data_IF_542796648897
#
_entry.id   IF_542796648897
#
_cell.length_a   1.000
_cell.length_b   1.000
_cell.length_c   1.000
_cell.angle_alpha   90.00
_cell.angle_beta   90.00
_cell.angle_gamma   90.00
#
_symmetry.space_group_name_H-M   'P 1'
#
loop_
_entity.id
_entity.type
_entity.pdbx_description
1 polymer ?
#
# COMPACT_ATOMS: atom_id res chain seq x y z
N UNK A 1 67.79 -5.68 6.13
CA UNK A 1 67.07 -4.60 6.72
C UNK A 1 66.05 -4.13 5.62
N UNK A 2 65.25 -3.90 5.80
CA UNK A 2 63.85 -3.45 5.69
C UNK A 2 63.61 -2.85 4.19
N UNK A 3 62.35 -3.67 3.95
CA UNK A 3 61.49 -3.28 2.42
C UNK A 3 60.97 -2.19 2.71
N UNK A 4 60.30 -1.40 1.68
CA UNK A 4 58.86 -0.99 1.70
C UNK A 4 58.15 -1.04 0.52
N UNK A 5 56.76 -1.63 1.26
CA UNK A 5 55.74 -2.39 0.38
C UNK A 5 54.75 -0.61 -0.01
N UNK A 6 54.37 -1.15 -0.94
CA UNK A 6 53.93 -0.51 -2.34
C UNK A 6 52.47 0.33 -1.56
N UNK A 7 52.25 1.37 -1.59
CA UNK A 7 50.97 2.38 -0.77
C UNK A 7 50.23 2.62 -1.96
N UNK A 8 49.75 1.58 -2.81
CA UNK A 8 48.61 1.82 -3.95
C UNK A 8 47.47 0.52 -3.80
N UNK A 9 47.47 0.27 -3.57
CA UNK A 9 46.23 -0.85 -3.17
C UNK A 9 44.57 -0.55 -2.49
N UNK A 10 44.90 0.69 -1.66
CA UNK A 10 43.84 0.52 -0.74
C UNK A 10 42.77 1.87 -1.09
N UNK A 11 42.97 2.70 -2.09
CA UNK A 11 41.97 3.12 -2.41
C UNK A 11 40.87 2.73 -3.49
N UNK A 12 41.08 1.40 -3.90
CA UNK A 12 39.68 1.04 -4.56
C UNK A 12 38.82 0.49 -3.98
N UNK A 13 38.90 -0.18 -3.01
CA UNK A 13 37.89 -0.82 -2.76
C UNK A 13 36.76 -0.06 -1.25
N UNK A 14 37.22 0.72 -1.63
CA UNK A 14 36.37 2.08 -0.40
C UNK A 14 35.48 2.67 -1.81
N UNK A 15 35.74 2.57 -2.77
CA UNK A 15 34.72 3.30 -3.94
C UNK A 15 33.71 2.17 -4.54
N UNK A 16 34.30 0.83 -4.08
CA UNK A 16 33.60 -0.63 -4.44
C UNK A 16 32.03 -0.70 -3.14
N UNK A 17 32.58 -0.13 -1.97
CA UNK A 17 31.38 -0.14 -1.08
C UNK A 17 30.89 0.82 -1.55
N UNK A 18 30.48 1.88 -2.31
CA UNK A 18 29.91 3.24 -2.34
C UNK A 18 29.07 2.91 -3.22
N UNK A 19 29.85 1.81 -4.27
CA UNK A 19 28.89 1.51 -5.63
C UNK A 19 27.40 0.61 -5.40
N UNK A 20 27.57 -0.17 -4.12
CA UNK A 20 25.98 -0.72 -3.26
C UNK A 20 25.77 0.10 -2.77
N UNK A 21 25.37 1.77 -3.45
CA UNK A 21 24.26 2.02 -2.86
C UNK A 21 22.96 0.86 -3.45
N UNK A 22 22.75 0.05 -2.75
CA UNK A 22 21.22 -0.65 -2.65
C UNK A 22 20.50 0.80 -2.57
N UNK A 23 19.60 0.84 -3.38
CA UNK A 23 18.22 1.41 -3.31
C UNK A 23 17.23 0.87 -2.14
N UNK A 24 17.65 0.79 -0.71
CA UNK A 24 16.82 0.24 0.36
C UNK A 24 15.62 1.71 0.48
N UNK A 25 14.33 1.77 -0.39
CA UNK A 25 13.63 2.21 -0.01
C UNK A 25 13.05 2.04 1.22
N UNK A 26 13.38 2.80 2.36
CA UNK A 26 12.99 2.75 3.25
C UNK A 26 11.42 2.85 3.64
N UNK A 27 10.61 1.76 3.03
CA UNK A 27 9.32 1.68 3.09
C UNK A 27 8.53 1.34 4.70
N UNK A 28 8.25 2.29 4.67
CA UNK A 28 7.36 2.72 6.70
C UNK A 28 5.99 1.75 6.56
N UNK A 29 6.29 0.63 7.18
CA UNK A 29 5.25 0.01 7.93
C UNK A 29 4.28 1.47 8.53
N UNK A 30 3.02 2.01 8.35
CA UNK A 30 1.98 1.72 9.25
C UNK A 30 1.83 0.67 9.57
N UNK A 31 2.06 0.82 11.23
CA UNK A 31 1.86 -0.12 12.38
C UNK A 31 0.34 -0.70 12.35
N UNK A 32 -0.09 -2.06 11.31
CA UNK A 32 -1.50 -2.36 11.81
C UNK A 32 -1.83 -2.59 9.82
N UNK A 33 -3.25 -2.98 10.37
CA UNK A 33 -3.87 -3.52 9.08
C UNK A 33 -4.91 -2.44 8.56
N UNK A 34 -4.61 -1.34 9.14
CA UNK A 34 -6.37 -0.61 9.41
C UNK A 34 -5.79 0.51 8.53
N UNK A 35 -7.05 1.27 7.91
CA UNK A 35 -6.44 2.34 7.11
C UNK A 35 -7.89 3.41 7.93
N UNK A 36 -7.57 4.59 8.24
CA UNK A 36 -8.37 5.50 9.01
C UNK A 36 -8.04 7.01 8.63
N UNK A 37 -9.38 7.30 9.04
CA UNK A 37 -9.20 8.87 8.68
C UNK A 37 -8.01 10.04 9.35
N UNK A 38 -7.19 9.50 10.04
CA UNK A 38 -6.20 10.00 10.62
C UNK A 38 -4.74 8.84 10.27
N UNK A 39 -4.71 8.01 9.66
CA UNK A 39 -3.49 7.05 9.10
C UNK A 39 -4.13 6.57 7.60
N UNK A 40 -4.33 7.51 6.61
CA UNK A 40 -4.33 7.69 5.37
C UNK A 40 -2.99 6.51 4.80
N UNK A 41 -2.91 6.21 3.47
CA UNK A 41 -1.90 5.47 2.80
C UNK A 41 -1.54 6.66 2.00
N UNK A 42 0.00 6.69 1.98
CA UNK A 42 0.45 7.58 1.14
C UNK A 42 1.66 6.51 0.18
N UNK A 43 2.16 7.06 -0.93
CA UNK A 43 2.72 6.42 -1.71
C UNK A 43 4.17 5.60 -0.96
N UNK A 44 4.83 4.76 -0.78
CA UNK A 44 5.72 3.84 -0.16
C UNK A 44 5.62 3.39 1.19
N UNK A 45 3.96 4.07 1.66
CA UNK A 45 3.25 3.47 3.00
C UNK A 45 2.36 2.01 2.18
N UNK A 46 2.72 1.45 3.66
CA UNK A 46 1.73 0.14 3.36
C UNK A 46 1.10 -0.25 4.94
N UNK A 47 0.03 -1.60 4.73
CA UNK A 47 -0.36 -1.90 5.79
C UNK A 47 -0.54 -3.99 5.48
N UNK A 48 -0.56 -4.46 6.73
CA UNK A 48 -0.12 -5.93 6.68
C UNK A 48 -1.03 -6.45 7.50
N UNK A 49 -1.61 -7.38 6.55
CA UNK A 49 -2.63 -8.49 7.65
C UNK A 49 -2.14 -8.81 8.91
N UNK A 50 -3.24 -9.17 9.98
CA UNK A 50 -2.77 -9.21 11.24
C UNK A 50 -1.66 -11.15 11.35
N UNK A 51 -1.80 -11.98 10.49
CA UNK A 51 -1.28 -13.02 10.11
C UNK A 51 -0.03 -12.80 9.05
N UNK A 52 -0.05 -11.43 8.69
CA UNK A 52 1.56 -11.32 7.75
C UNK A 52 1.52 -11.75 6.58
N UNK A 53 -0.12 -12.12 5.96
CA UNK A 53 -0.25 -13.16 4.73
C UNK A 53 -0.59 -11.93 3.67
N UNK A 54 -1.10 -11.10 3.76
CA UNK A 54 -1.59 -9.93 3.22
C UNK A 54 -1.00 -8.71 3.06
N UNK A 55 -0.29 -7.84 2.34
CA UNK A 55 -0.07 -6.45 1.92
C UNK A 55 -1.05 -5.60 1.43
N UNK A 56 -1.25 -4.56 1.64
CA UNK A 56 -1.60 -3.10 0.73
C UNK A 56 -1.26 -2.24 0.77
N UNK A 57 -1.27 -1.65 -0.48
CA UNK A 57 -0.18 -0.49 -0.37
C UNK A 57 -0.04 -0.05 -2.10
N UNK A 58 0.90 0.74 -2.39
CA UNK A 58 1.18 1.11 -3.47
C UNK A 58 2.06 0.69 -4.44
N UNK A 59 2.22 0.39 -5.78
CA UNK A 59 3.65 -0.61 -6.44
C UNK A 59 3.84 0.16 -8.17
N UNK A 60 4.19 0.07 -8.62
CA UNK A 60 4.41 0.23 -10.26
C UNK A 60 4.19 -1.49 -10.89
N UNK A 61 3.64 -1.39 -11.86
CA UNK A 61 3.96 -2.81 -12.98
C UNK A 61 5.41 -2.70 -13.63
N UNK A 62 5.70 -3.89 -14.38
CA UNK A 62 7.22 -4.06 -14.74
C UNK A 62 7.04 -2.95 -16.32
N UNK A 63 8.13 -2.72 -15.88
CA UNK A 63 8.29 -1.41 -17.13
C UNK A 63 7.74 -0.08 -17.08
N UNK A 64 7.11 0.17 -16.04
CA UNK A 64 6.64 1.20 -15.99
C UNK A 64 6.68 2.31 -14.95
N UNK A 65 6.36 3.19 -14.89
CA UNK A 65 6.28 4.37 -13.38
C UNK A 65 4.72 4.38 -12.61
N UNK A 66 4.25 4.34 -13.65
CA UNK A 66 2.50 4.59 -13.20
C UNK A 66 2.60 3.55 -11.84
N UNK A 67 1.60 4.30 -10.75
CA UNK A 67 1.08 3.82 -9.84
C UNK A 67 0.00 3.29 -9.79
N UNK A 68 -0.17 2.00 -8.69
CA UNK A 68 -1.42 1.25 -8.76
C UNK A 68 -1.36 1.11 -7.31
N UNK A 69 -2.85 1.12 -6.71
CA UNK A 69 -3.10 0.55 -4.86
C UNK A 69 -3.56 -0.87 -5.40
N UNK A 70 -2.45 -1.80 -4.97
CA UNK A 70 -3.69 -3.13 -4.56
C UNK A 70 -3.19 -3.70 -3.32
N UNK A 71 -3.75 -5.11 -3.36
CA UNK A 71 -2.91 -6.17 -2.72
C UNK A 71 -1.97 -7.16 -3.01
N UNK A 72 -1.51 -8.02 -1.97
CA UNK A 72 -0.49 -8.81 -2.90
C UNK A 72 -0.32 -9.99 -1.15
N UNK A 73 0.48 -10.93 -1.99
CA UNK A 73 1.40 -11.66 -0.84
C UNK A 73 2.33 -11.33 -0.74
N UNK A 74 2.32 -10.84 0.69
CA UNK A 74 3.69 -10.55 1.87
C UNK A 74 4.81 -11.31 0.89
N UNK A 75 4.78 -12.77 1.14
CA UNK A 75 5.64 -13.80 1.58
C UNK A 75 6.02 -14.67 0.44
N UNK A 76 5.62 -13.92 -0.91
CA UNK A 76 5.99 -14.91 -1.51
C UNK A 76 6.97 -13.58 -2.61
N UNK A 77 8.12 -13.94 -2.90
CA UNK A 77 8.97 -13.41 -3.63
C UNK A 77 8.49 -13.08 -5.03
N UNK A 78 8.16 -13.55 -5.92
CA UNK A 78 7.64 -12.95 -6.93
C UNK A 78 6.26 -12.04 -6.90
N UNK A 79 5.63 -10.72 -7.11
CA UNK A 79 5.13 -9.87 -6.47
C UNK A 79 3.51 -10.61 -7.17
N UNK A 80 2.99 -10.93 -6.50
CA UNK A 80 1.89 -11.70 -6.85
C UNK A 80 0.94 -10.88 -6.56
N UNK A 81 -0.09 -10.33 -7.27
CA UNK A 81 -1.06 -8.89 -6.69
C UNK A 81 -2.51 -10.15 -7.31
N UNK A 82 -3.36 -10.05 -5.95
CA UNK A 82 -5.06 -10.21 -5.76
C UNK A 82 -5.87 -9.92 -6.17
N UNK A 83 -5.59 -8.35 -6.09
CA UNK A 83 -6.46 -7.16 -6.72
C UNK A 83 -5.42 -5.74 -6.79
N UNK A 84 -6.70 -5.02 -7.76
CA UNK A 84 -6.01 -3.47 -8.52
C UNK A 84 -6.88 -2.52 -8.36
N UNK A 85 -6.90 -1.70 -7.57
CA UNK A 85 -8.11 -0.72 -7.51
C UNK A 85 -8.50 -0.20 -8.17
N UNK A 86 -7.07 0.30 -8.90
CA UNK A 86 -7.38 1.31 -10.14
C UNK A 86 -6.39 0.96 -11.41
N UNK A 87 -6.88 -0.26 -11.74
CA UNK A 87 -6.33 -0.90 -12.92
C UNK A 87 -6.51 -0.14 -13.95
N UNK A 88 -7.42 -0.20 -14.53
CA UNK A 88 -8.36 0.76 -15.47
C UNK A 88 -7.66 2.47 -15.53
N UNK A 89 -7.23 2.95 -14.66
CA UNK A 89 -7.04 4.57 -14.28
C UNK A 89 -5.85 4.48 -13.01
N UNK A 90 -4.73 4.52 -14.10
CA UNK A 90 -3.28 4.31 -12.93
C UNK A 90 -2.71 6.29 -12.96
N UNK A 91 -1.99 6.09 -11.76
CA UNK A 91 -1.86 7.54 -11.13
C UNK A 91 -0.11 7.46 -12.20
N UNK A 92 0.08 8.61 -12.72
CA UNK A 92 1.20 9.16 -13.02
C UNK A 92 2.35 9.25 -12.82
N UNK A 93 2.49 9.57 -11.07
CA UNK A 93 3.51 9.74 -10.36
C UNK A 93 2.96 9.36 -9.04
N UNK A 94 3.86 9.64 -8.00
CA UNK A 94 3.96 8.93 -6.67
C UNK A 94 3.49 9.94 -5.30
N UNK A 95 2.33 10.60 -6.40
CA UNK A 95 1.01 11.87 -5.07
C UNK A 95 0.14 11.62 -4.65
N UNK A 96 -0.37 9.95 -5.31
CA UNK A 96 -1.56 9.36 -4.72
C UNK A 96 -1.69 9.35 -3.00
N UNK A 97 -2.55 9.50 -2.78
CA UNK A 97 -3.47 9.14 -1.43
C UNK A 97 -4.91 7.97 -1.22
N UNK A 98 -4.47 6.85 -0.96
CA UNK A 98 -5.40 6.25 -0.23
C UNK A 98 -6.22 6.38 0.87
N UNK A 99 -7.03 7.07 1.40
CA UNK A 99 -8.06 7.21 2.82
C UNK A 99 -9.31 7.45 2.32
N UNK A 100 -9.95 7.34 3.94
CA UNK A 100 -11.30 7.77 4.30
C UNK A 100 -11.64 9.64 3.85
N UNK A 101 -12.88 9.05 2.82
CA UNK A 101 -12.87 10.50 1.58
C UNK A 101 -13.95 10.82 2.92
N UNK A 102 -14.70 12.04 2.52
CA UNK A 102 -15.71 13.02 3.54
C UNK A 102 -17.17 12.09 3.76
N UNK A 103 -17.03 11.19 2.91
CA UNK A 103 -18.69 10.63 3.08
C UNK A 103 -18.08 8.97 3.74
N UNK A 104 -17.41 9.17 4.17
CA UNK A 104 -17.19 7.86 4.99
C UNK A 104 -16.44 6.65 3.83
N UNK A 105 -16.38 6.72 2.60
CA UNK A 105 -15.85 5.97 1.29
C UNK A 105 -14.06 5.79 1.49
N UNK A 106 -13.76 4.57 1.43
CA UNK A 106 -12.37 4.26 0.71
C UNK A 106 -12.02 5.13 -0.40
N UNK A 107 -11.29 5.73 -0.63
CA UNK A 107 -11.20 6.90 -1.93
C UNK A 107 -9.40 7.16 -2.50
N UNK A 108 -9.16 7.15 -3.40
CA UNK A 108 -7.98 6.86 -3.58
C UNK A 108 -7.53 8.46 -4.88
N UNK A 109 -6.98 9.21 -4.32
CA UNK A 109 -6.95 10.46 -4.81
C UNK A 109 -5.38 10.46 -5.40
N UNK A 110 -5.63 11.58 -6.73
CA UNK A 110 -4.22 12.23 -7.28
C UNK A 110 -3.39 12.68 -6.94
N UNK A 111 -2.33 13.52 -6.89
CA UNK A 111 -1.77 14.35 -6.26
C UNK A 111 -2.44 15.84 -6.87
N UNK A 112 -3.23 15.97 -7.61
CA UNK A 112 -4.21 17.33 -8.05
C UNK A 112 -5.54 17.26 -7.04
N UNK A 113 -5.78 16.10 -5.96
CA UNK A 113 -7.07 15.97 -5.36
C UNK A 113 -8.03 15.43 -5.84
N UNK A 114 -8.20 14.83 -7.35
CA UNK A 114 -8.90 14.13 -7.94
C UNK A 114 -8.91 12.50 -7.63
N UNK A 115 -10.34 12.13 -7.50
CA UNK A 115 -11.04 10.80 -7.24
C UNK A 115 -10.12 10.11 -8.30
N UNK A 116 -9.46 9.20 -8.23
CA UNK A 116 -9.21 8.17 -9.02
C UNK A 116 -10.10 6.99 -9.15
N UNK A 117 -9.95 6.58 -8.12
CA UNK A 117 -11.26 4.87 -7.32
C UNK A 117 -12.06 5.44 -5.74
N UNK A 118 -12.64 4.80 -6.08
CA UNK A 118 -13.69 5.05 -5.04
C UNK A 118 -14.65 3.73 -4.54
N UNK A 119 -15.05 3.46 -3.17
CA UNK A 119 -15.39 2.16 -2.80
C UNK A 119 -16.29 2.41 -1.51
N UNK A 120 -17.39 2.43 -1.12
CA UNK A 120 -17.91 2.67 0.18
C UNK A 120 -19.21 3.62 -0.62
N UNK A 121 -20.44 3.00 0.40
CA UNK A 121 -21.67 3.64 0.55
C UNK A 121 -21.55 5.22 0.82
N UNK A 122 -22.06 6.29 0.33
CA UNK A 122 -22.44 7.86 0.61
C UNK A 122 -23.01 7.69 1.79
N UNK A 123 -22.51 7.49 3.41
CA UNK A 123 -23.11 7.35 4.57
C UNK A 123 -22.55 8.95 5.17
N UNK A 124 -23.77 9.52 6.22
CA UNK A 124 -23.53 10.39 6.80
C UNK A 124 -22.53 10.60 7.81
N UNK A 125 -21.91 9.22 7.84
CA UNK A 125 -20.97 9.64 8.62
C UNK A 125 -19.27 9.11 8.07
N UNK A 126 -18.18 10.15 8.85
CA UNK A 126 -17.13 10.21 8.45
C UNK A 126 -16.17 9.22 9.42
N UNK A 127 -16.77 8.50 10.11
CA UNK A 127 -16.14 8.00 11.53
C UNK A 127 -16.11 6.24 10.58
N UNK A 128 -15.71 6.06 9.07
CA UNK A 128 -15.34 4.83 8.50
C UNK A 128 -13.86 4.11 8.66
N UNK A 129 -13.67 3.02 8.89
CA UNK A 129 -11.84 2.00 8.84
C UNK A 129 -12.00 1.35 8.09
N UNK A 130 -11.09 0.98 7.30
CA UNK A 130 -10.97 -0.12 6.56
C UNK A 130 -9.89 -0.69 7.00
N UNK A 131 -10.30 -1.90 6.90
CA UNK A 131 -9.31 -3.53 7.48
C UNK A 131 -9.06 -4.55 6.63
N UNK A 132 -7.78 -4.71 6.47
CA UNK A 132 -6.99 -5.88 5.53
C UNK A 132 -6.85 -6.46 6.45
N UNK A 133 -8.09 -8.27 6.12
CA UNK A 133 -8.55 -9.04 6.76
C UNK A 133 -7.24 -10.18 6.28
N UNK A 134 -7.16 -11.08 7.12
CA UNK A 134 -5.84 -12.43 7.06
C UNK A 134 -7.14 -13.20 6.29
N UNK A 135 -8.07 -13.42 5.15
CA UNK A 135 -8.14 -13.70 4.00
C UNK A 135 -8.02 -12.70 2.79
N UNK A 136 -7.36 -11.62 3.01
CA UNK A 136 -7.09 -10.89 1.84
C UNK A 136 -8.17 -9.96 2.01
N UNK A 137 -9.10 -10.28 2.34
CA UNK A 137 -10.34 -9.00 1.83
C UNK A 137 -10.38 -7.55 2.62
N UNK A 138 -10.29 -6.40 2.16
CA UNK A 138 -10.36 -5.29 2.58
C UNK A 138 -12.04 -4.97 2.75
N UNK A 139 -12.18 -4.98 4.07
CA UNK A 139 -13.28 -4.72 4.46
C UNK A 139 -13.68 -3.29 5.39
N UNK A 140 -14.60 -2.18 4.43
CA UNK A 140 -14.93 -0.90 5.02
C UNK A 140 -15.62 -1.00 6.28
N UNK A 141 -15.83 -0.72 7.23
CA UNK A 141 -17.00 -0.37 8.37
C UNK A 141 -17.07 0.56 9.06
N UNK A 142 -17.90 1.14 9.87
CA UNK A 142 -18.17 2.02 10.69
C UNK A 142 -17.34 1.77 12.02
N UNK A 143 -16.24 2.75 12.36
CA UNK A 143 -15.47 2.77 13.60
C UNK A 143 -15.79 2.21 14.98
N UNK A 144 -17.54 2.86 15.24
CA UNK A 144 -18.38 2.85 16.31
C UNK A 144 -19.07 1.91 16.43
N UNK A 145 -19.17 0.67 15.59
CA UNK A 145 -20.42 -0.78 15.38
C UNK A 145 -19.51 -2.02 15.91
N UNK A 146 -19.78 -2.97 17.03
CA UNK A 146 -19.59 -3.57 17.71
C UNK A 146 -18.62 -5.00 16.35
N UNK A 147 -17.60 -5.67 16.60
CA UNK A 147 -17.50 -6.47 15.05
C UNK A 147 -18.26 -7.28 15.21
N UNK A 148 -19.91 -7.62 15.53
CA UNK A 148 -21.36 -8.11 14.98
C UNK A 148 -21.95 -6.86 14.15
N UNK A 149 -21.66 -5.98 13.36
CA UNK A 149 -22.19 -5.22 12.95
C UNK A 149 -21.63 -5.48 11.74
N UNK A 150 -23.01 -5.48 10.45
CA UNK A 150 -22.54 -5.55 8.84
C UNK A 150 -21.80 -4.63 8.74
N UNK A 151 -20.91 -4.81 7.61
CA UNK A 151 -19.45 -4.12 6.78
C UNK A 151 -20.21 -3.75 5.96
N UNK A 152 -19.40 -2.25 5.74
CA UNK A 152 -20.33 -1.33 4.73
C UNK A 152 -20.42 -1.78 3.39
N UNK A 153 -19.07 -2.51 3.00
CA UNK A 153 -18.51 -2.89 1.56
C UNK A 153 -17.72 -4.02 2.04
N UNK A 154 -17.73 -4.85 1.52
CA UNK A 154 -16.28 -5.91 1.14
C UNK A 154 -15.75 -6.02 -0.49
N UNK A 155 -14.55 -5.66 -0.31
CA UNK A 155 -13.48 -5.84 -1.54
C UNK A 155 -13.30 -7.08 -0.77
N UNK A 156 -14.01 -8.11 -1.98
CA UNK A 156 -13.72 -9.27 -1.86
C UNK A 156 -12.31 -9.86 -3.08
N UNK A 157 -11.70 -10.15 -2.18
CA UNK A 157 -10.65 -10.23 -3.08
C UNK A 157 -10.48 -12.15 -4.07
N UNK A 158 -10.67 -12.94 -3.95
CA UNK A 158 -10.96 -14.24 -4.10
C UNK A 158 -12.23 -14.41 -5.83
N UNK A 159 -12.80 -13.00 -5.62
CA UNK A 159 -14.00 -13.36 -6.45
C UNK A 159 -14.04 -11.57 -7.64
N UNK A 160 -13.26 -11.05 -7.18
CA UNK A 160 -12.94 -9.85 -8.05
C UNK A 160 -14.44 -8.76 -8.29
N UNK A 161 -15.45 -9.39 -7.06
CA UNK A 161 -17.04 -8.50 -6.68
C UNK A 161 -16.64 -7.83 -5.95
N UNK A 162 -16.55 -6.47 -6.21
CA UNK A 162 -17.00 -5.28 -4.90
C UNK A 162 -18.62 -5.67 -4.29
N UNK A 163 -18.93 -6.04 -3.47
CA UNK A 163 -20.27 -5.66 -2.67
C UNK A 163 -20.60 -5.05 -1.19
N UNK A 164 -21.07 -4.15 -1.82
CA UNK A 164 -21.63 -3.19 -0.71
C UNK A 164 -23.19 -3.13 -0.37
N UNK A 165 -23.72 -2.75 0.34
CA UNK A 165 -25.05 -2.99 0.83
C UNK A 165 -25.65 -1.84 0.68
N UNK A 166 -26.51 -1.74 -0.64
CA UNK A 166 -27.84 -0.77 -0.89
C UNK A 166 -28.83 -0.52 0.65
#
# INVERSE_FOLDING_TARGET
MGGKKNMHRFSALTLFIFSLSYNISFTKAITGDTISPTHPISDGDFIVSNDGTFELGFFSLPNNTNRYVGIWYAKISVQTYVWIANRDNPIKDSSGVLKIGNYGNLTLFDGDGKIVWSVGQSSTSTNSTAVLHDSGNLILKEANTSDEAQPLCRVMMIQQTLICRL
#
